data_IF_690414626579
#
_entry.id   IF_690414626579
#
_cell.length_a   1.000
_cell.length_b   1.000
_cell.length_c   1.000
_cell.angle_alpha   90.00
_cell.angle_beta   90.00
_cell.angle_gamma   90.00
#
_symmetry.space_group_name_H-M   'P 1'
#
loop_
_entity.id
_entity.type
_entity.pdbx_description
1 polymer ?
#
# COMPACT_ATOMS: atom_id res chain seq x y z
N UNK A 1 25.14 -7.24 -16.91
CA UNK A 1 24.73 -7.73 -15.91
C UNK A 1 23.91 -6.57 -15.17
N UNK A 2 22.75 -7.54 -14.46
CA UNK A 2 21.40 -6.34 -14.39
C UNK A 2 21.51 -5.64 -12.84
N UNK A 3 22.14 -4.41 -13.12
CA UNK A 3 22.17 -3.44 -11.92
C UNK A 3 20.63 -3.30 -10.82
N UNK A 4 20.88 -3.48 -9.78
CA UNK A 4 19.90 -3.19 -8.67
C UNK A 4 19.95 -2.02 -7.81
N UNK A 5 19.23 -1.61 -7.49
CA UNK A 5 18.82 -0.40 -6.37
C UNK A 5 18.25 -0.85 -5.42
N UNK A 6 18.93 -0.82 -4.03
CA UNK A 6 17.98 -1.35 -3.14
C UNK A 6 18.25 -0.28 -2.42
N UNK A 7 17.00 0.39 -2.02
CA UNK A 7 16.96 1.44 -0.83
C UNK A 7 15.83 1.59 0.35
N UNK A 8 16.97 1.50 1.16
CA UNK A 8 16.58 0.90 3.19
C UNK A 8 15.54 2.63 3.59
N UNK A 9 14.58 2.29 4.02
CA UNK A 9 13.38 3.13 4.33
C UNK A 9 13.38 3.05 6.17
N UNK A 10 13.79 1.75 6.99
CA UNK A 10 13.83 1.65 8.07
C UNK A 10 13.14 0.27 8.12
N UNK A 11 12.44 0.67 9.64
CA UNK A 11 11.63 -0.54 9.83
C UNK A 11 12.24 -2.06 10.57
N UNK A 12 11.39 -2.63 11.37
CA UNK A 12 12.05 -3.32 12.07
C UNK A 12 13.24 -4.69 11.35
N UNK A 13 13.19 -4.72 10.10
CA UNK A 13 14.12 -5.25 9.20
C UNK A 13 15.26 -4.62 9.32
N UNK A 14 15.25 -3.43 9.82
CA UNK A 14 16.64 -2.57 9.53
C UNK A 14 16.90 -2.29 11.32
N UNK A 15 16.28 -3.20 12.44
CA UNK A 15 16.32 -2.88 13.78
C UNK A 15 16.99 -4.29 14.32
N UNK A 16 17.15 -3.51 16.06
CA UNK A 16 17.81 -5.01 17.00
C UNK A 16 16.84 -4.58 18.19
N UNK A 17 16.82 -5.79 18.84
CA UNK A 17 16.23 -6.08 19.73
C UNK A 17 17.36 -5.94 20.75
N UNK A 18 16.95 -4.84 22.17
CA UNK A 18 18.19 -4.94 23.46
C UNK A 18 17.66 -6.00 24.08
N UNK A 19 18.85 -6.78 24.64
CA UNK A 19 18.69 -8.38 25.17
C UNK A 19 17.87 -7.47 26.82
N UNK A 20 18.29 -6.45 27.26
CA UNK A 20 17.91 -6.11 28.67
C UNK A 20 16.82 -5.73 28.47
N UNK A 21 16.36 -4.97 27.86
CA UNK A 21 14.58 -4.26 27.83
C UNK A 21 13.68 -4.85 26.76
N UNK A 22 14.18 -5.53 25.96
CA UNK A 22 13.28 -5.84 25.25
C UNK A 22 13.22 -5.76 24.21
N UNK A 23 13.56 -3.79 24.02
CA UNK A 23 13.01 -2.93 23.06
C UNK A 23 13.58 -3.21 22.05
N UNK A 24 12.95 -2.88 20.60
CA UNK A 24 13.27 -2.91 19.66
C UNK A 24 13.43 -1.59 18.64
N UNK A 25 14.93 -0.90 18.33
CA UNK A 25 15.38 -0.16 18.18
C UNK A 25 16.03 0.22 16.61
N UNK A 26 16.07 1.61 15.79
CA UNK A 26 17.10 1.35 15.25
C UNK A 26 18.52 1.27 15.59
N UNK A 27 19.13 0.66 14.97
CA UNK A 27 21.25 0.56 15.30
C UNK A 27 21.14 1.57 14.60
N UNK A 28 22.96 1.48 14.83
CA UNK A 28 23.66 2.70 14.35
C UNK A 28 24.17 2.17 12.48
N UNK A 29 23.97 1.31 12.38
CA UNK A 29 24.54 0.98 10.81
C UNK A 29 22.88 -0.17 10.35
N UNK A 30 22.36 0.08 9.36
CA UNK A 30 22.19 -1.38 9.12
C UNK A 30 22.41 -2.54 8.88
N UNK A 31 21.75 -3.59 9.65
CA UNK A 31 22.48 -4.81 9.91
C UNK A 31 22.16 -5.77 8.40
N UNK A 32 21.26 -5.19 7.89
CA UNK A 32 21.26 -5.79 6.42
C UNK A 32 22.48 -5.59 5.15
N UNK A 33 23.01 -4.54 5.67
CA UNK A 33 24.53 -4.18 5.20
C UNK A 33 25.28 -5.54 5.10
N UNK A 34 26.08 -6.11 6.17
CA UNK A 34 26.50 -7.05 6.28
C UNK A 34 25.65 -8.41 5.69
N UNK A 35 24.60 -8.57 5.41
CA UNK A 35 23.94 -9.86 5.02
C UNK A 35 24.07 -9.19 3.24
N UNK A 36 23.81 -8.52 2.51
CA UNK A 36 23.90 -8.01 1.45
C UNK A 36 25.30 -8.56 0.94
N UNK A 37 26.64 -8.32 1.44
CA UNK A 37 27.97 -8.81 1.18
C UNK A 37 27.97 -10.07 0.71
N UNK A 38 27.01 -10.71 1.57
CA UNK A 38 27.06 -12.64 0.86
C UNK A 38 26.51 -12.99 0.12
N UNK A 39 25.09 -11.88 0.10
CA UNK A 39 24.24 -12.35 -0.69
C UNK A 39 24.40 -12.34 -2.00
N UNK A 40 25.43 -11.16 -2.17
CA UNK A 40 25.09 -10.16 -3.64
C UNK A 40 26.08 -11.02 -4.58
N UNK A 41 26.93 -11.95 -4.77
CA UNK A 41 27.63 -12.97 -5.57
C UNK A 41 26.99 -12.41 -6.90
N UNK A 42 27.57 -12.01 -8.18
CA UNK A 42 27.13 -11.67 -9.27
C UNK A 42 26.09 -10.46 -9.72
N UNK A 43 25.80 -9.85 -8.67
CA UNK A 43 25.09 -8.72 -9.22
C UNK A 43 25.64 -7.45 -8.97
N UNK A 44 25.17 -6.56 -9.82
CA UNK A 44 25.68 -5.02 -9.84
C UNK A 44 24.83 -4.53 -8.61
N UNK A 45 24.73 -4.02 -7.51
CA UNK A 45 23.65 -3.63 -6.52
C UNK A 45 24.40 -1.92 -6.21
N UNK A 46 23.62 -1.38 -6.05
CA UNK A 46 23.55 0.37 -5.43
C UNK A 46 22.40 0.08 -4.68
N UNK A 47 22.84 0.10 -3.23
CA UNK A 47 22.43 0.58 -1.97
C UNK A 47 22.53 1.97 -1.82
N UNK A 48 20.65 2.54 -1.29
CA UNK A 48 20.67 4.00 -1.30
C UNK A 48 19.97 3.43 0.28
N UNK A 49 20.73 3.61 1.51
CA UNK A 49 20.05 4.51 2.96
C UNK A 49 19.43 5.45 2.75
N UNK A 50 18.41 6.19 2.28
CA UNK A 50 17.71 6.96 1.71
C UNK A 50 16.58 7.44 3.41
N UNK A 51 16.39 6.63 4.33
CA UNK A 51 16.50 7.21 5.16
C UNK A 51 15.78 5.80 6.23
N UNK A 52 15.62 6.33 8.07
CA UNK A 52 15.71 5.18 8.41
C UNK A 52 14.41 5.84 9.70
N UNK A 53 13.56 5.44 9.83
CA UNK A 53 12.14 5.70 10.22
C UNK A 53 11.03 4.38 10.78
N UNK A 54 10.77 4.47 11.75
CA UNK A 54 9.53 3.30 12.39
C UNK A 54 8.39 3.67 11.36
N UNK A 55 7.91 2.42 10.54
CA UNK A 55 6.62 2.71 9.58
C UNK A 55 5.74 3.46 10.19
N UNK A 56 5.09 3.45 11.21
CA UNK A 56 4.20 4.36 11.95
C UNK A 56 4.38 5.92 11.25
N UNK A 57 5.71 6.43 11.21
CA UNK A 57 6.14 7.75 11.03
C UNK A 57 6.08 7.85 9.47
N UNK A 58 5.59 7.01 8.40
CA UNK A 58 5.58 7.03 7.13
C UNK A 58 4.08 8.01 7.01
N UNK A 59 4.34 8.80 5.82
CA UNK A 59 3.26 9.84 5.84
C UNK A 59 2.94 9.80 4.04
N UNK A 60 1.89 9.75 3.34
CA UNK A 60 1.94 10.07 2.02
C UNK A 60 3.21 10.79 1.26
N UNK A 61 3.08 11.70 1.80
CA UNK A 61 4.66 12.87 1.33
C UNK A 61 5.81 12.25 1.59
N UNK A 62 6.11 11.26 2.38
CA UNK A 62 7.18 10.33 2.26
C UNK A 62 7.24 9.37 1.42
N UNK A 63 6.28 8.92 1.12
CA UNK A 63 6.38 7.63 0.18
C UNK A 63 5.95 8.03 -1.15
N UNK A 64 5.36 9.52 -1.55
CA UNK A 64 5.79 10.32 -2.69
C UNK A 64 7.61 10.36 -2.83
N UNK A 65 8.06 10.72 -1.90
CA UNK A 65 9.32 11.43 -2.25
C UNK A 65 10.03 10.00 -2.36
N UNK A 66 9.78 8.62 -1.99
CA UNK A 66 10.62 7.39 -2.38
C UNK A 66 10.28 7.00 -3.71
N UNK A 67 8.78 7.49 -4.22
CA UNK A 67 8.27 7.44 -6.18
C UNK A 67 9.59 8.51 -6.60
N UNK A 68 9.74 9.49 -6.25
CA UNK A 68 10.78 10.45 -6.94
C UNK A 68 12.35 10.30 -7.16
N UNK A 69 12.92 9.38 -6.04
CA UNK A 69 13.91 9.19 -5.53
C UNK A 69 13.74 8.10 -6.75
N UNK A 70 13.20 6.27 -6.61
CA UNK A 70 13.10 5.42 -7.30
C UNK A 70 13.28 5.90 -9.18
N UNK A 71 12.29 7.16 -9.48
CA UNK A 71 12.37 7.80 -10.30
C UNK A 71 13.49 8.15 -11.49
N UNK A 72 13.90 8.64 -10.19
CA UNK A 72 16.01 9.48 -10.31
C UNK A 72 16.93 9.09 -10.69
N UNK A 73 16.56 7.83 -9.51
CA UNK A 73 17.75 6.53 -9.86
C UNK A 73 17.78 6.02 -11.13
N UNK A 74 16.78 5.68 -11.57
CA UNK A 74 16.34 4.79 -12.37
C UNK A 74 16.69 5.22 -14.21
N UNK A 75 16.73 7.02 -14.48
CA UNK A 75 16.98 7.44 -15.08
C UNK A 75 18.89 7.42 -15.15
N UNK A 76 19.29 7.50 -14.05
CA UNK A 76 20.84 7.90 -13.75
C UNK A 76 21.71 6.91 -13.91
N UNK A 77 21.27 5.88 -13.54
CA UNK A 77 21.99 4.74 -13.11
C UNK A 77 22.18 3.31 -13.91
N UNK A 78 20.87 3.39 -14.91
CA UNK A 78 20.87 2.18 -15.91
C UNK A 78 20.19 1.34 -14.91
N UNK A 79 19.10 1.21 -13.99
CA UNK A 79 18.65 0.12 -12.77
C UNK A 79 17.55 -0.51 -13.72
N UNK A 80 17.99 -1.96 -13.35
CA UNK A 80 17.04 -2.79 -14.36
C UNK A 80 15.89 -3.87 -13.42
N UNK A 81 15.87 -3.14 -11.49
CA UNK A 81 14.87 -3.63 -10.89
C UNK A 81 15.36 -2.89 -9.32
N UNK A 82 14.14 -2.94 -8.56
CA UNK A 82 14.71 -2.21 -7.87
C UNK A 82 13.56 -2.73 -6.30
N UNK A 83 14.47 -2.66 -5.31
CA UNK A 83 14.09 -3.62 -3.68
C UNK A 83 14.01 -2.44 -3.05
N UNK A 84 12.57 -2.56 -2.03
CA UNK A 84 12.39 -1.34 -0.95
C UNK A 84 12.33 -2.42 0.16
N UNK A 85 13.45 -1.81 1.41
CA UNK A 85 12.79 -2.58 2.40
C UNK A 85 12.27 -1.89 3.37
N UNK A 86 11.00 -2.29 4.25
CA UNK A 86 10.35 -1.31 4.78
C UNK A 86 9.72 -1.82 5.84
N UNK A 87 9.32 -1.14 7.30
CA UNK A 87 8.56 -1.12 8.31
C UNK A 87 7.31 -2.10 7.96
N UNK A 88 6.65 -3.12 8.47
CA UNK A 88 5.60 -3.83 8.28
C UNK A 88 4.24 -3.10 8.44
N UNK A 89 4.11 -2.04 9.02
CA UNK A 89 2.95 -1.45 9.63
C UNK A 89 2.00 -0.68 8.46
N UNK A 90 2.84 -0.25 7.58
CA UNK A 90 2.61 0.58 6.50
C UNK A 90 2.93 0.38 4.84
N UNK A 91 3.58 -0.43 5.77
CA UNK A 91 4.09 -1.93 3.78
C UNK A 91 3.17 -1.99 2.53
N UNK A 92 1.68 -1.73 3.09
CA UNK A 92 1.12 -1.89 2.06
C UNK A 92 0.65 -0.82 1.64
N UNK A 93 0.71 -0.20 2.38
CA UNK A 93 0.03 1.54 1.97
C UNK A 93 1.38 2.09 0.69
N UNK A 94 2.32 1.75 1.38
CA UNK A 94 3.38 2.19 0.49
C UNK A 94 3.85 1.80 -1.04
N UNK A 95 3.59 0.51 -0.84
CA UNK A 95 3.62 -0.23 -1.92
C UNK A 95 2.70 0.42 -2.69
N UNK A 96 1.05 -0.10 -2.89
CA UNK A 96 0.13 0.39 -3.57
C UNK A 96 0.38 2.22 -4.08
N UNK A 97 0.70 3.01 -2.66
CA UNK A 97 1.00 4.66 -3.02
C UNK A 97 2.25 4.07 -4.66
N UNK A 98 2.88 3.54 -4.42
CA UNK A 98 3.96 3.60 -5.29
C UNK A 98 3.60 3.00 -6.78
N UNK A 99 2.86 1.80 -6.29
CA UNK A 99 2.12 1.29 -7.40
C UNK A 99 1.26 2.08 -8.54
N UNK A 100 0.76 3.35 -7.90
CA UNK A 100 -0.27 4.13 -8.48
C UNK A 100 0.33 5.53 -9.08
N UNK A 101 1.59 5.78 -8.81
CA UNK A 101 2.72 6.62 -8.84
C UNK A 101 3.45 6.59 -10.30
N UNK A 102 4.32 5.56 -10.03
CA UNK A 102 5.58 4.97 -10.65
C UNK A 102 5.19 4.75 -12.20
N UNK A 103 6.08 5.66 -13.12
CA UNK A 103 5.89 5.65 -14.68
C UNK A 103 6.94 4.46 -15.02
N UNK A 104 7.15 3.42 -14.66
CA UNK A 104 7.72 2.36 -14.92
C UNK A 104 7.61 0.85 -15.23
N UNK A 105 7.73 0.26 -16.16
CA UNK A 105 7.36 -1.17 -15.95
C UNK A 105 8.57 -2.24 -15.33
N UNK A 106 10.29 -1.40 -14.80
CA UNK A 106 10.95 -2.03 -14.08
C UNK A 106 10.37 -3.12 -12.86
N UNK A 107 10.72 -4.32 -12.75
CA UNK A 107 10.25 -4.85 -10.68
C UNK A 107 10.63 -3.88 -10.10
N UNK A 108 9.56 -3.59 -9.36
CA UNK A 108 9.78 -3.00 -8.06
C UNK A 108 8.92 -3.60 -6.78
N UNK A 109 9.76 -4.14 -5.77
CA UNK A 109 9.55 -5.30 -4.72
C UNK A 109 9.75 -4.59 -2.98
N UNK A 110 8.83 -4.08 -2.39
CA UNK A 110 8.49 -4.04 -1.66
C UNK A 110 8.75 -5.13 -0.52
N UNK A 111 10.07 -5.18 0.67
CA UNK A 111 9.82 -6.50 1.45
C UNK A 111 10.06 -5.84 3.20
N UNK A 112 10.25 -6.50 3.95
CA UNK A 112 10.05 -6.03 5.34
C UNK A 112 10.01 -7.72 6.08
N UNK A 113 10.51 -7.14 7.64
CA UNK A 113 10.63 -8.66 8.61
C UNK A 113 9.85 -8.04 9.72
N UNK A 114 9.13 -8.83 10.29
CA UNK A 114 8.27 -9.17 11.60
C UNK A 114 8.97 -9.49 12.70
N UNK A 115 10.80 -10.01 12.72
CA UNK A 115 11.27 -10.15 13.37
C UNK A 115 12.75 -9.13 13.36
N UNK A 116 13.21 -8.87 14.36
CA UNK A 116 14.46 -7.89 14.49
C UNK A 116 15.74 -8.98 13.73
N UNK A 117 16.57 -7.80 13.57
CA UNK A 117 17.82 -8.74 12.82
C UNK A 117 18.63 -9.96 13.74
N UNK A 118 18.53 -9.38 15.20
CA UNK A 118 19.34 -10.49 16.01
C UNK A 118 18.03 -11.08 17.01
N UNK A 119 16.82 -11.24 16.26
CA UNK A 119 15.77 -12.16 17.07
C UNK A 119 16.18 -13.53 16.34
N UNK A 120 15.89 -14.47 17.29
CA UNK A 120 16.03 -15.81 16.74
C UNK A 120 14.79 -16.28 15.68
N UNK A 121 15.33 -16.44 14.72
CA UNK A 121 14.78 -17.15 13.17
C UNK A 121 14.43 -15.90 12.62
N UNK A 122 14.66 -14.89 12.90
CA UNK A 122 14.77 -13.30 11.67
C UNK A 122 14.20 -14.08 10.12
N UNK A 123 12.93 -13.09 10.05
CA UNK A 123 12.97 -13.40 8.58
C UNK A 123 13.58 -12.33 7.64
N UNK A 124 14.13 -10.90 7.76
CA UNK A 124 14.79 -9.93 6.78
C UNK A 124 15.82 -10.79 6.13
N UNK A 125 16.84 -11.27 6.28
CA UNK A 125 17.70 -11.67 5.53
C UNK A 125 17.14 -12.37 3.93
N UNK A 126 16.17 -13.66 4.44
CA UNK A 126 15.42 -14.90 3.97
C UNK A 126 14.42 -13.52 2.82
N UNK A 127 13.83 -12.67 3.74
CA UNK A 127 13.08 -12.13 2.51
C UNK A 127 13.25 -10.60 1.66
N UNK A 128 14.77 -10.76 2.03
CA UNK A 128 15.58 -9.38 1.42
C UNK A 128 16.18 -10.33 0.41
N UNK A 129 16.98 -11.46 0.30
CA UNK A 129 17.23 -12.47 -0.81
C UNK A 129 15.80 -12.73 -1.83
N UNK A 130 14.59 -13.17 -1.40
CA UNK A 130 13.85 -13.71 -1.81
C UNK A 130 13.21 -12.21 -2.71
N UNK A 131 13.37 -11.22 -2.62
CA UNK A 131 12.84 -9.99 -2.68
C UNK A 131 14.00 -9.40 -4.37
N UNK A 132 15.39 -9.57 -3.92
CA UNK A 132 16.25 -9.75 -5.23
C UNK A 132 16.06 -10.56 -6.57
N UNK A 133 16.22 -12.00 -5.65
CA UNK A 133 15.36 -12.88 -6.62
C UNK A 133 14.14 -12.29 -7.82
N UNK A 134 13.66 -12.06 -6.89
CA UNK A 134 12.09 -11.27 -7.88
C UNK A 134 12.34 -10.06 -8.86
N UNK A 135 13.43 -9.09 -8.15
CA UNK A 135 13.82 -7.63 -8.77
C UNK A 135 14.06 -8.30 -9.75
N UNK A 136 15.57 -9.38 -9.79
CA UNK A 136 15.83 -9.44 -11.14
C UNK A 136 15.28 -10.30 -11.67
N UNK A 137 14.14 -10.91 -11.80
CA UNK A 137 13.21 -11.97 -12.73
C UNK A 137 12.23 -10.65 -13.63
N UNK A 138 12.80 -11.14 -15.18
CA UNK A 138 12.27 -10.97 -16.14
C UNK A 138 11.21 -10.63 -16.09
N UNK A 139 10.47 -11.84 -15.87
CA UNK A 139 9.11 -12.12 -15.57
C UNK A 139 8.21 -11.19 -14.84
N UNK A 140 9.12 -10.78 -13.65
CA UNK A 140 8.37 -9.62 -12.82
C UNK A 140 8.07 -8.04 -14.02
N UNK A 141 8.48 -7.84 -15.04
CA UNK A 141 8.31 -6.70 -15.83
C UNK A 141 6.97 -6.70 -15.88
N UNK A 142 6.25 -5.32 -15.76
CA UNK A 142 5.41 -5.22 -15.97
C UNK A 142 4.75 -5.30 -15.43
N UNK A 143 4.14 -5.98 -14.32
CA UNK A 143 3.65 -6.50 -12.77
C UNK A 143 3.29 -5.68 -11.20
N UNK A 144 3.58 -4.30 -11.80
CA UNK A 144 3.51 -3.68 -11.09
C UNK A 144 4.41 -3.76 -9.74
N UNK A 145 4.45 -3.02 -8.62
CA UNK A 145 5.05 -2.93 -7.39
C UNK A 145 4.31 -4.03 -6.58
N UNK A 146 5.41 -5.13 -6.12
CA UNK A 146 4.91 -6.60 -6.02
C UNK A 146 5.36 -6.30 -4.40
N UNK A 147 4.94 -6.85 -3.72
CA UNK A 147 5.44 -7.09 -2.35
C UNK A 147 5.55 -8.82 -2.11
N UNK A 148 6.79 -9.13 -1.16
CA UNK A 148 7.67 -10.39 -1.17
C UNK A 148 8.00 -10.32 0.07
N UNK A 149 7.37 -11.40 0.69
CA UNK A 149 8.02 -11.52 2.13
C UNK A 149 7.14 -13.20 2.28
N UNK A 150 8.43 -13.91 3.05
CA UNK A 150 7.80 -15.31 3.62
C UNK A 150 7.87 -16.41 2.37
N UNK A 151 8.09 -16.62 0.91
CA UNK A 151 8.48 -16.82 -0.19
C UNK A 151 7.26 -16.34 -1.02
N UNK A 152 6.02 -15.76 -0.92
CA UNK A 152 5.05 -15.42 -1.50
C UNK A 152 5.29 -13.90 -2.07
N UNK A 153 4.58 -14.06 -3.25
CA UNK A 153 4.85 -12.74 -4.49
C UNK A 153 3.31 -11.94 -4.12
N UNK A 154 2.95 -10.99 -3.79
CA UNK A 154 1.66 -10.51 -3.89
C UNK A 154 1.99 -8.90 -4.57
N UNK A 155 0.75 -8.86 -5.17
CA UNK A 155 0.68 -7.41 -5.97
C UNK A 155 0.34 -6.50 -4.33
N UNK A 156 0.81 -5.01 -4.85
CA UNK A 156 0.35 -4.11 -3.97
C UNK A 156 -0.83 -3.74 -3.78
N UNK A 157 -1.67 -4.08 -4.61
CA UNK A 157 -3.47 -3.84 -4.61
C UNK A 157 -3.78 -4.81 -3.97
N UNK A 158 -3.68 -5.84 -3.89
CA UNK A 158 -4.24 -6.73 -3.14
C UNK A 158 -3.84 -7.54 -2.02
N UNK A 159 -2.32 -7.24 -1.15
CA UNK A 159 -1.46 -7.49 -0.36
C UNK A 159 -2.23 -6.98 0.86
N UNK A 160 -2.50 -7.21 2.12
CA UNK A 160 -2.84 -6.92 3.46
C UNK A 160 -2.33 -7.71 4.49
N UNK A 161 -1.61 -6.47 5.80
CA UNK A 161 -0.74 -7.09 7.17
C UNK A 161 -2.30 -7.51 8.06
N UNK A 162 -2.63 -9.08 7.80
CA UNK A 162 -3.92 -9.78 8.46
C UNK A 162 -3.43 -10.08 10.15
N UNK A 163 -2.02 -10.25 10.32
CA UNK A 163 -1.90 -10.77 11.96
C UNK A 163 -0.57 -9.75 12.54
N UNK A 164 -0.28 -9.52 13.68
CA UNK A 164 0.10 -8.35 14.40
C UNK A 164 1.54 -8.90 14.49
N UNK A 165 1.91 -10.45 14.40
CA UNK A 165 3.59 -10.83 15.04
C UNK A 165 3.66 -12.27 14.15
N UNK A 166 2.60 -12.76 13.36
CA UNK A 166 3.13 -13.99 12.59
C UNK A 166 4.53 -13.29 11.62
N UNK A 167 5.11 -13.90 10.76
CA UNK A 167 5.87 -14.12 10.04
C UNK A 167 5.17 -14.24 8.58
N UNK A 168 4.09 -14.64 8.50
CA UNK A 168 3.12 -15.29 7.10
C UNK A 168 2.03 -14.19 7.69
N UNK A 169 2.18 -12.86 7.88
CA UNK A 169 0.93 -12.13 7.88
C UNK A 169 0.70 -11.26 6.44
N UNK A 170 1.55 -10.90 5.29
CA UNK A 170 1.12 -10.52 4.65
C UNK A 170 0.17 -11.70 3.57
N UNK A 171 -1.27 -11.28 3.59
CA UNK A 171 -1.99 -12.11 2.79
C UNK A 171 -2.56 -11.43 1.18
N UNK A 172 -3.36 -12.18 0.16
CA UNK A 172 -4.25 -11.34 -0.22
C UNK A 172 -5.32 -12.22 -0.15
N UNK A 173 -6.47 -11.89 0.52
CA UNK A 173 -7.25 -13.01 1.03
C UNK A 173 -8.23 -13.42 -0.02
N UNK A 174 -8.42 -12.35 -0.80
CA UNK A 174 -9.86 -12.56 -1.81
C UNK A 174 -9.14 -13.29 -2.90
N UNK A 175 -7.59 -12.97 -3.36
CA UNK A 175 -7.24 -13.72 -4.69
C UNK A 175 -6.07 -14.66 -4.21
N UNK A 176 -5.17 -14.43 -3.24
CA UNK A 176 -3.76 -15.33 -3.07
C UNK A 176 -2.69 -14.66 -3.71
N UNK A 177 -1.66 -15.07 -3.37
CA UNK A 177 0.06 -15.02 -3.78
C UNK A 177 -0.44 -14.71 -5.35
N UNK A 178 0.49 -14.22 -6.02
CA UNK A 178 0.16 -14.13 -7.42
C UNK A 178 1.81 -15.10 -8.10
N UNK A 179 2.69 -15.40 -7.32
CA UNK A 179 3.61 -16.28 -7.35
C UNK A 179 4.20 -16.70 -6.18
N UNK A 180 5.35 -17.50 -6.50
CA UNK A 180 6.08 -18.46 -4.99
C UNK A 180 7.66 -17.97 -5.16
N UNK A 181 8.43 -17.67 -4.48
CA UNK A 181 9.65 -18.06 -4.66
C UNK A 181 10.63 -19.17 -3.75
N UNK A 182 11.06 -20.00 -4.77
CA UNK A 182 11.82 -21.56 -4.55
C UNK A 182 13.36 -20.87 -4.04
N UNK A 183 13.94 -21.89 -3.39
CA UNK A 183 15.68 -21.58 -3.97
C UNK A 183 16.36 -21.70 -5.06
N UNK A 184 15.61 -22.11 -5.98
CA UNK A 184 15.96 -22.35 -6.84
C UNK A 184 15.19 -21.77 -8.66
N UNK A 185 14.15 -20.88 -8.53
CA UNK A 185 13.73 -20.33 -9.28
C UNK A 185 12.65 -19.24 -8.74
N UNK A 186 12.10 -18.08 -9.44
CA UNK A 186 10.66 -17.08 -9.17
C UNK A 186 9.81 -18.15 -10.22
N UNK A 187 8.67 -18.26 -9.41
CA UNK A 187 7.21 -18.57 -10.17
C UNK A 187 6.22 -17.71 -10.43
N UNK A 188 5.25 -17.18 -11.19
CA UNK A 188 4.38 -16.41 -11.42
C UNK A 188 3.10 -17.70 -12.04
N UNK A 189 2.40 -17.32 -11.13
CA UNK A 189 1.26 -18.40 -11.49
C UNK A 189 -0.14 -17.18 -12.06
N UNK A 190 -0.48 -16.58 -11.79
CA UNK A 190 -1.07 -15.02 -12.49
C UNK A 190 -0.35 -13.91 -12.53
N UNK A 191 -1.38 -12.81 -13.07
CA UNK A 191 -1.07 -11.34 -13.51
C UNK A 191 -2.43 -10.68 -13.35
N UNK A 192 -2.39 -9.33 -12.44
CA UNK A 192 -3.71 -8.13 -12.59
C UNK A 192 -3.63 -7.73 -14.10
N UNK A 193 -4.94 -8.23 -14.65
CA UNK A 193 -5.48 -7.69 -15.68
C UNK A 193 -5.46 -6.53 -16.05
N UNK A 194 -5.41 -5.86 -15.24
CA UNK A 194 -5.98 -3.96 -15.07
C UNK A 194 -4.68 -3.70 -13.59
N UNK A 195 -4.10 -2.63 -13.84
CA UNK A 195 -3.16 -1.63 -13.43
C UNK A 195 -3.40 -0.27 -13.31
N UNK A 196 -4.00 0.46 -12.20
CA UNK A 196 -3.91 1.56 -12.58
C UNK A 196 -2.78 3.10 -12.33
N UNK A 197 -2.35 3.77 -12.72
CA UNK A 197 -1.21 4.39 -12.89
C UNK A 197 -2.04 6.06 -13.22
N UNK A 198 -1.45 7.27 -12.27
CA UNK A 198 -1.64 8.04 -12.45
C UNK A 198 -0.19 9.36 -12.53
N UNK A 199 -0.07 10.26 -13.24
CA UNK A 199 0.87 11.10 -13.48
C UNK A 199 0.29 12.58 -12.19
N UNK A 200 1.47 12.41 -11.33
CA UNK A 200 0.79 13.28 -10.12
C UNK A 200 2.45 14.27 -10.33
N UNK A 201 2.40 15.83 -9.87
CA UNK A 201 3.06 16.41 -9.55
C UNK A 201 3.38 16.71 -7.83
N UNK A 202 2.86 16.05 -6.55
CA UNK A 202 2.50 16.03 -5.51
C UNK A 202 1.36 15.66 -5.17
N UNK A 203 1.29 15.69 -3.65
CA UNK A 203 0.72 15.38 -2.88
C UNK A 203 0.18 16.76 -1.63
N UNK A 204 -0.88 17.06 -2.34
CA UNK A 204 -1.77 18.66 -1.60
C UNK A 204 -3.01 18.27 -1.06
N UNK A 205 -3.77 17.15 -1.58
CA UNK A 205 -5.40 16.75 -0.87
C UNK A 205 -5.35 16.88 0.34
N UNK A 206 -6.11 16.59 1.40
CA UNK A 206 -6.34 15.92 2.51
C UNK A 206 -7.69 15.03 2.55
N UNK A 207 -7.54 13.86 2.84
CA UNK A 207 -8.41 12.45 2.41
C UNK A 207 -8.05 11.66 4.04
N UNK A 208 -9.25 11.86 4.17
CA UNK A 208 -9.62 10.87 5.51
C UNK A 208 -10.42 9.56 5.21
N UNK A 209 -10.15 8.52 6.43
CA UNK A 209 -10.89 7.31 6.82
C UNK A 209 -11.12 6.78 7.61
N UNK A 210 -12.90 6.75 7.46
CA UNK A 210 -13.53 6.31 8.45
C UNK A 210 -13.98 5.20 8.63
N UNK A 211 -14.27 4.53 9.23
CA UNK A 211 -14.83 3.07 9.92
C UNK A 211 -16.48 3.00 10.35
N UNK A 212 -17.54 2.45 9.51
CA UNK A 212 -18.83 2.62 10.18
C UNK A 212 -18.95 1.42 11.01
N UNK A 213 -19.62 1.74 12.13
CA UNK A 213 -20.03 1.04 13.38
C UNK A 213 -21.51 0.98 13.50
N UNK A 214 -22.15 0.21 14.22
CA UNK A 214 -23.60 0.09 14.60
C UNK A 214 -23.61 1.20 15.05
N UNK A 215 -25.08 2.15 14.89
CA UNK A 215 -25.65 3.12 15.65
C UNK A 215 -24.45 4.39 15.29
N UNK A 216 -24.23 4.53 14.33
CA UNK A 216 -23.03 5.87 14.14
C UNK A 216 -23.69 6.87 12.98
N UNK A 217 -23.78 7.91 14.01
CA UNK A 217 -24.52 9.44 13.21
C UNK A 217 -23.59 10.20 12.24
N UNK A 218 -24.10 11.29 12.23
CA UNK A 218 -23.51 12.49 11.39
C UNK A 218 -22.33 13.20 11.83
N UNK A 219 -22.15 13.04 13.52
CA UNK A 219 -21.36 13.86 13.74
C UNK A 219 -19.56 13.92 13.32
N UNK A 220 -18.96 13.08 12.89
CA UNK A 220 -17.75 12.95 12.53
C UNK A 220 -17.69 13.60 11.27
N UNK A 221 -19.01 13.20 10.24
CA UNK A 221 -19.00 13.71 8.86
C UNK A 221 -19.24 14.99 9.01
N UNK A 222 -19.62 15.91 9.71
CA UNK A 222 -20.04 17.47 10.00
C UNK A 222 -18.67 17.85 10.55
N UNK A 223 -17.90 17.55 11.15
CA UNK A 223 -16.63 17.62 11.70
C UNK A 223 -15.73 17.55 10.54
N UNK A 224 -15.60 16.86 9.79
CA UNK A 224 -14.65 16.13 8.94
C UNK A 224 -15.03 17.29 7.60
N UNK A 225 -16.12 17.90 7.28
CA UNK A 225 -17.04 19.02 6.40
C UNK A 225 -16.62 20.56 7.28
N UNK A 226 -16.07 20.51 8.23
CA UNK A 226 -15.53 21.63 9.09
C UNK A 226 -14.30 21.81 8.53
N UNK A 227 -13.23 21.18 8.58
CA UNK A 227 -11.65 21.11 8.71
C UNK A 227 -11.47 21.10 7.52
N UNK A 228 -12.30 20.75 6.50
CA UNK A 228 -12.04 21.53 4.66
C UNK A 228 -11.68 20.11 4.18
N UNK A 229 -11.17 19.07 4.60
CA UNK A 229 -10.87 17.70 3.69
C UNK A 229 -11.63 17.71 2.42
N UNK A 230 -10.39 17.39 1.59
CA UNK A 230 -10.91 17.42 0.10
C UNK A 230 -11.62 15.74 -0.64
N UNK A 231 -11.54 14.56 0.26
CA UNK A 231 -12.25 13.61 0.48
C UNK A 231 -12.33 12.75 1.98
N UNK A 232 -13.14 11.72 1.50
CA UNK A 232 -13.40 10.73 2.58
C UNK A 232 -13.52 9.37 1.99
N UNK A 233 -12.92 8.44 2.86
CA UNK A 233 -13.30 6.90 2.42
C UNK A 233 -14.39 6.53 3.35
N UNK A 234 -15.27 5.91 3.60
CA UNK A 234 -15.82 5.01 4.14
C UNK A 234 -15.84 3.55 4.30
N UNK A 235 -15.24 2.67 5.49
CA UNK A 235 -15.82 1.44 5.51
C UNK A 235 -16.69 1.05 5.87
N UNK A 236 -17.72 0.90 4.97
CA UNK A 236 -18.89 0.67 5.25
C UNK A 236 -19.45 -0.91 6.14
N UNK A 237 -20.80 -0.70 6.12
CA UNK A 237 -21.25 -2.68 6.50
C UNK A 237 -21.64 -2.93 5.44
N UNK A 238 -21.17 -4.34 5.82
CA UNK A 238 -21.56 -5.57 4.26
C UNK A 238 -20.83 -5.35 2.74
N UNK A 239 -22.18 -5.12 2.21
CA UNK A 239 -22.56 -4.59 0.68
C UNK A 239 -22.12 -3.00 0.20
N UNK A 240 -22.10 -2.30 1.54
CA UNK A 240 -21.71 -0.74 1.15
C UNK A 240 -23.47 -0.51 1.65
N UNK A 241 -23.49 -0.07 3.05
CA UNK A 241 -24.54 0.40 3.55
C UNK A 241 -24.39 1.22 4.57
N UNK A 242 -24.63 1.73 5.19
CA UNK A 242 -24.61 2.77 6.53
C UNK A 242 -25.59 2.97 7.43
N UNK A 243 -25.66 3.47 8.90
CA UNK A 243 -26.50 3.84 9.81
C UNK A 243 -27.45 4.82 8.85
N UNK A 244 -28.57 4.78 9.22
CA UNK A 244 -29.66 6.43 8.64
C UNK A 244 -29.35 7.13 9.25
N UNK A 245 -28.88 7.69 10.45
CA UNK A 245 -28.32 8.51 11.04
C UNK A 245 -27.12 8.96 10.66
N UNK A 246 -26.31 8.55 9.67
CA UNK A 246 -25.04 9.07 8.89
C UNK A 246 -25.70 9.83 7.78
N UNK A 247 -26.86 9.80 7.11
CA UNK A 247 -27.48 10.51 5.60
C UNK A 247 -27.42 12.08 5.75
N UNK A 248 -27.73 12.70 6.87
CA UNK A 248 -27.33 14.29 7.07
C UNK A 248 -25.67 14.58 6.58
N UNK A 249 -24.95 13.71 7.40
CA UNK A 249 -23.82 13.96 7.07
C UNK A 249 -23.62 13.85 5.91
N UNK A 250 -23.52 12.87 4.96
CA UNK A 250 -23.67 12.51 3.69
C UNK A 250 -23.74 13.62 2.56
N UNK A 251 -25.23 14.11 3.09
CA UNK A 251 -25.55 15.25 2.33
C UNK A 251 -24.90 16.73 2.16
N UNK A 252 -23.82 16.88 3.67
CA UNK A 252 -23.19 17.64 4.19
C UNK A 252 -22.26 18.25 3.58
N UNK A 253 -21.49 16.94 3.49
CA UNK A 253 -20.46 16.52 2.96
C UNK A 253 -20.33 16.72 1.14
N UNK A 254 -21.34 16.14 0.89
CA UNK A 254 -21.37 16.42 -0.86
C UNK A 254 -22.11 17.87 -1.12
N UNK A 255 -22.34 18.68 -0.50
CA UNK A 255 -23.07 20.53 -0.65
C UNK A 255 -21.58 21.06 -1.03
N UNK A 256 -20.53 20.40 -0.13
CA UNK A 256 -19.09 21.05 -0.05
C UNK A 256 -18.55 20.61 -0.74
N UNK A 257 -19.18 19.83 -1.91
CA UNK A 257 -18.31 19.49 -2.99
C UNK A 257 -16.81 17.98 -2.66
N UNK A 258 -17.04 17.84 -1.39
CA UNK A 258 -16.13 16.87 -0.71
C UNK A 258 -16.14 15.24 -1.44
N UNK A 259 -15.49 14.79 -1.92
CA UNK A 259 -15.38 13.15 -3.00
C UNK A 259 -16.21 12.04 -1.57
N UNK A 260 -16.69 11.48 -1.51
CA UNK A 260 -17.37 10.71 -0.72
C UNK A 260 -16.53 8.97 -1.67
N UNK A 261 -15.71 8.34 -1.04
CA UNK A 261 -15.93 6.69 -1.55
C UNK A 261 -15.96 5.96 -0.60
N UNK A 262 -16.37 4.95 -1.07
CA UNK A 262 -17.17 3.81 -0.25
C UNK A 262 -16.50 2.79 -0.64
N UNK A 263 -15.97 1.59 0.67
CA UNK A 263 -15.50 -0.02 0.18
C UNK A 263 -16.24 -0.36 1.70
N UNK A 264 -15.60 -1.67 1.26
CA UNK A 264 -16.57 -2.76 2.62
C UNK A 264 -15.10 -3.13 4.13
N UNK A 265 -16.07 -2.64 4.81
CA UNK A 265 -15.12 -3.09 6.22
C UNK A 265 -14.86 -4.77 6.24
N UNK A 266 -15.67 -5.85 5.04
CA UNK A 266 -15.13 -6.79 4.62
C UNK A 266 -14.21 -7.19 4.26
N UNK A 267 -13.33 -8.04 4.66
CA UNK A 267 -12.05 -8.55 3.84
C UNK A 267 -12.17 -9.11 2.53
N UNK A 268 -13.67 -9.83 2.05
CA UNK A 268 -13.72 -10.00 1.04
C UNK A 268 -15.15 -9.83 0.20
N UNK A 269 -15.73 -9.63 -0.93
CA UNK A 269 -16.55 -9.23 -1.64
C UNK A 269 -16.72 -7.76 -1.90
N UNK A 270 -17.93 -7.61 -2.44
CA UNK A 270 -17.80 -6.02 -3.35
C UNK A 270 -19.11 -4.89 -2.93
N UNK A 271 -18.75 -3.94 -2.60
CA UNK A 271 -19.85 -3.14 -2.31
C UNK A 271 -21.01 -3.13 -3.86
N UNK A 272 -21.95 -2.75 -3.42
CA UNK A 272 -23.07 -2.50 -4.53
C UNK A 272 -24.37 -2.04 -3.97
N UNK A 273 -24.90 -1.39 -5.14
CA UNK A 273 -25.96 -0.40 -5.04
C UNK A 273 -27.21 -1.23 -5.26
N UNK A 274 -27.38 -2.36 -4.49
CA UNK A 274 -29.05 -3.07 -4.23
C UNK A 274 -29.74 -3.03 -2.95
N UNK A 275 -29.43 -2.45 -1.67
CA UNK A 275 -30.29 -1.71 -0.82
C UNK A 275 -31.19 -0.16 -1.05
N UNK A 276 -32.34 -0.27 -1.21
CA UNK A 276 -33.17 0.75 -1.28
C UNK A 276 -33.70 1.27 0.03
N UNK A 277 -33.18 1.03 1.08
CA UNK A 277 -33.62 1.53 2.43
C UNK A 277 -32.51 2.80 2.78
N UNK A 278 -32.86 3.87 3.60
CA UNK A 278 -32.56 4.75 3.85
C UNK A 278 -31.03 4.17 4.61
N UNK A 279 -29.65 4.62 3.65
CA UNK A 279 -28.30 4.21 4.22
C UNK A 279 -28.52 3.26 3.19
N UNK A 280 -29.16 2.49 2.97
CA UNK A 280 -28.75 1.40 1.67
C UNK A 280 -27.95 2.23 0.50
N UNK A 281 -27.16 1.27 -0.02
CA UNK A 281 -26.71 1.11 -1.14
C UNK A 281 -27.00 1.92 -2.16
N UNK A 282 -27.99 1.76 -2.94
CA UNK A 282 -29.07 2.64 -3.91
C UNK A 282 -29.06 3.99 -3.24
N UNK A 283 -29.63 4.24 -2.36
CA UNK A 283 -29.78 5.57 -1.55
C UNK A 283 -28.77 6.23 -1.49
N UNK A 284 -27.40 5.81 -1.23
CA UNK A 284 -26.13 6.45 -1.05
C UNK A 284 -25.43 6.66 -2.28
N UNK A 285 -25.49 6.16 -3.47
CA UNK A 285 -25.33 6.28 -5.06
C UNK A 285 -25.74 7.33 -5.32
N UNK A 286 -27.33 7.21 -5.33
CA UNK A 286 -28.18 8.69 -5.86
C UNK A 286 -27.88 10.14 -4.97
N UNK A 287 -26.84 9.68 -4.09
CA UNK A 287 -26.31 11.55 -2.95
C UNK A 287 -24.59 11.18 -3.49
N UNK A 288 -24.16 10.86 -4.69
CA UNK A 288 -22.96 10.57 -5.63
C UNK A 288 -21.93 10.71 -4.90
N UNK A 289 -22.12 9.03 -3.80
CA UNK A 289 -21.40 8.32 -3.14
C UNK A 289 -20.51 7.33 -4.42
N UNK A 290 -19.55 7.38 -4.23
CA UNK A 290 -18.52 6.41 -5.45
C UNK A 290 -18.37 5.09 -4.73
N UNK A 291 -18.44 3.93 -5.43
CA UNK A 291 -18.39 2.55 -4.97
C UNK A 291 -16.91 2.19 -5.52
N UNK A 292 -16.07 1.58 -4.34
CA UNK A 292 -14.61 0.99 -5.03
C UNK A 292 -14.93 -0.18 -4.24
N UNK A 293 -14.23 -1.24 -5.38
CA UNK A 293 -14.14 -2.29 -4.76
C UNK A 293 -12.79 -3.00 -5.39
N UNK A 294 -12.15 -4.40 -4.58
CA UNK A 294 -11.06 -4.81 -4.34
C UNK A 294 -10.01 -3.79 -3.72
N UNK A 295 -10.44 -3.10 -2.89
CA UNK A 295 -9.44 -2.24 -1.76
C UNK A 295 -9.87 -2.66 -0.63
N UNK A 296 -8.81 -2.29 0.87
CA UNK A 296 -9.36 -2.14 1.64
C UNK A 296 -9.15 -0.68 2.25
N UNK A 297 -9.52 0.12 2.96
CA UNK A 297 -10.30 1.17 3.49
C UNK A 297 -9.00 2.17 3.52
N UNK A 298 -7.26 1.93 3.70
CA UNK A 298 -6.13 2.35 4.13
C UNK A 298 -5.97 2.90 2.36
N UNK A 299 -6.16 1.74 1.55
CA UNK A 299 -5.94 1.66 0.03
C UNK A 299 -6.78 2.65 -1.17
N UNK A 300 -7.95 2.66 -0.51
CA UNK A 300 -8.81 2.97 -0.68
C UNK A 300 -8.74 5.13 -0.73
N UNK A 301 -8.13 4.95 0.56
CA UNK A 301 -7.69 6.54 0.91
C UNK A 301 -6.57 6.94 -0.03
N UNK A 302 -5.74 6.28 -0.18
CA UNK A 302 -4.15 6.62 -0.91
C UNK A 302 -5.00 6.63 -2.60
N UNK A 303 -6.03 6.22 -3.04
CA UNK A 303 -6.04 5.76 -4.25
C UNK A 303 -6.86 7.33 -4.47
N UNK A 304 -7.68 7.76 -3.74
CA UNK A 304 -8.36 8.82 -3.00
C UNK A 304 -7.60 10.18 -3.35
N UNK A 305 -6.82 10.06 -2.49
CA UNK A 305 -6.06 11.07 -2.17
C UNK A 305 -4.93 11.36 -4.12
N UNK A 306 -4.65 10.30 -4.61
CA UNK A 306 -3.62 10.17 -5.82
C UNK A 306 -4.74 10.96 -6.84
N UNK A 307 -5.80 10.22 -7.05
CA UNK A 307 -6.78 10.70 -8.17
C UNK A 307 -7.72 12.03 -7.97
N UNK A 308 -7.62 12.60 -6.71
CA UNK A 308 -8.42 14.11 -6.22
C UNK A 308 -6.92 15.18 -6.75
N UNK A 309 -5.38 14.56 -7.26
CA UNK A 309 -4.55 15.36 -7.51
C UNK A 309 -4.45 15.27 -9.14
N UNK A 310 -4.53 14.03 -9.75
CA UNK A 310 -4.59 13.62 -11.11
C UNK A 310 -5.64 14.82 -11.50
N UNK A 311 -6.88 14.90 -11.09
CA UNK A 311 -8.20 15.32 -11.79
C UNK A 311 -9.29 16.45 -10.75
N UNK A 312 -9.70 17.33 -11.31
CA UNK A 312 -10.52 17.95 -10.78
C UNK A 312 -12.09 17.58 -11.18
N UNK A 313 -11.91 17.11 -12.50
CA UNK A 313 -13.40 16.77 -13.02
C UNK A 313 -14.22 15.49 -12.13
N UNK A 314 -15.30 15.76 -11.47
CA UNK A 314 -16.25 14.70 -10.60
C UNK A 314 -16.71 12.97 -11.37
N UNK A 315 -16.58 13.36 -12.47
CA UNK A 315 -17.03 12.17 -13.97
C UNK A 315 -15.52 11.63 -13.68
N UNK A 316 -14.41 12.05 -13.86
CA UNK A 316 -13.29 11.36 -14.06
C UNK A 316 -12.62 10.56 -12.90
N UNK A 317 -13.10 11.39 -11.82
CA UNK A 317 -13.15 11.05 -10.57
C UNK A 317 -13.94 9.56 -10.23
N UNK A 318 -14.69 9.54 -10.97
CA UNK A 318 -15.95 8.11 -10.85
C UNK A 318 -15.14 7.43 -11.13
N UNK A 319 -14.76 7.63 -12.82
CA UNK A 319 -14.19 6.61 -13.70
C UNK A 319 -12.61 6.09 -13.09
N UNK A 320 -12.06 6.14 -12.22
CA UNK A 320 -11.13 5.81 -12.00
C UNK A 320 -11.53 4.85 -10.53
N UNK A 321 -12.35 4.86 -10.18
CA UNK A 321 -13.14 3.51 -9.34
C UNK A 321 -13.93 2.83 -9.72
N UNK A 322 -14.57 2.92 -11.03
CA UNK A 322 -15.21 1.88 -11.81
C UNK A 322 -14.47 0.44 -12.16
N UNK A 323 -13.33 0.80 -11.96
CA UNK A 323 -12.30 -0.38 -12.28
C UNK A 323 -11.59 -1.23 -11.12
#
# INVERSE_FOLDING_TARGET
>A
MSKLLIIHTGGTIAMEENKNSGAVSPGKENPLNATLSELLIGNDVIVDDYINIPSPHMTPEVMFTIAERIETRIKEEHISGVVITHGTDTLEETAYLLDLVLQTDLPVVVTGAMRSSNELGSDGPYNLLSSIKVASCHEAKGKGVLVVLNDEIHTAKNVTKTHTSNVSTFQSPQYGPIGIVTKQRVFFHHTLTMRDRYHISGLTKNVMLLKAYAGMDSQLLFAAGDIGINGIVIEALGQGNLPPDMMEGIKHLREKGIAIVMVSRCFNGIVQDVYGYKGGGKHLKEHGVIFSNGLNGQKARLKLLVALEATEDPKELHNFFLR
#
